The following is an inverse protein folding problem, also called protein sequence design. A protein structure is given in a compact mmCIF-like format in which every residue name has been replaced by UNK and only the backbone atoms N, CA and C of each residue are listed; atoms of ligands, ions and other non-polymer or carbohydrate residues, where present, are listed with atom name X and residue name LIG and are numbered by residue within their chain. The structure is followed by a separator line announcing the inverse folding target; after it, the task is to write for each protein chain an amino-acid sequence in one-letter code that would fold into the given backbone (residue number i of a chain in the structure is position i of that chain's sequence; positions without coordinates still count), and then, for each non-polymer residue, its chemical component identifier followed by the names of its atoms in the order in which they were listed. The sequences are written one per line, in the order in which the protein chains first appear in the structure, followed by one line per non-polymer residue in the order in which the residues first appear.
data_IF_906835452502
#
_entry.id   IF_906835452502
#
_cell.length_a   1.000
_cell.length_b   1.000
_cell.length_c   1.000
_cell.angle_alpha   90.00
_cell.angle_beta   90.00
_cell.angle_gamma   90.00
#
_symmetry.space_group_name_H-M   'P 1'
#
loop_
_entity.id
_entity.type
_entity.pdbx_description
1 polymer ?
#
# COMPACT_ATOMS: atom_id res chain seq x y z
N UNK A 1 5.49 -14.28 -17.01
CA UNK A 1 5.20 -13.12 -15.89
C UNK A 1 4.18 -12.09 -16.80
N UNK A 2 2.92 -11.90 -16.88
CA UNK A 2 2.16 -11.29 -17.30
C UNK A 2 1.65 -9.80 -16.91
N UNK A 3 2.60 -8.89 -16.26
CA UNK A 3 2.96 -7.58 -15.37
C UNK A 3 2.72 -6.68 -16.40
N UNK A 4 1.66 -5.68 -16.56
CA UNK A 4 1.44 -4.62 -17.54
C UNK A 4 1.12 -3.38 -16.53
N UNK A 5 1.49 -2.27 -17.08
CA UNK A 5 0.90 -1.16 -16.49
C UNK A 5 0.58 -0.08 -17.27
N UNK A 6 -0.65 0.35 -17.44
CA UNK A 6 -1.16 1.41 -18.26
C UNK A 6 -1.00 2.66 -17.44
N UNK A 7 -0.44 4.03 -18.10
CA UNK A 7 -0.06 4.51 -17.71
C UNK A 7 -1.66 5.74 -18.34
N UNK A 8 -2.32 6.50 -17.95
CA UNK A 8 -3.28 7.31 -18.15
C UNK A 8 -2.58 8.31 -18.96
N UNK A 9 -1.53 9.20 -18.36
CA UNK A 9 -0.87 10.31 -19.30
C UNK A 9 -1.84 11.33 -18.67
N UNK A 10 -2.44 11.63 -17.48
CA UNK A 10 -3.16 12.94 -17.53
C UNK A 10 -2.54 14.14 -17.27
N UNK A 11 -3.14 15.28 -17.79
CA UNK A 11 -2.44 16.29 -18.24
C UNK A 11 -2.56 17.56 -16.40
N UNK A 12 -2.08 16.34 -15.61
CA UNK A 12 -2.10 17.25 -13.82
C UNK A 12 -1.13 16.70 -13.51
N UNK A 13 -0.22 17.83 -12.46
CA UNK A 13 0.96 17.78 -11.58
C UNK A 13 0.36 17.15 -10.52
N UNK A 14 -0.82 16.82 -10.16
CA UNK A 14 -1.17 16.52 -8.57
C UNK A 14 -1.03 15.61 -8.39
N UNK A 15 -2.02 14.02 -9.71
CA UNK A 15 -2.47 13.12 -9.75
C UNK A 15 -2.23 12.66 -10.77
N UNK A 16 -2.32 11.22 -10.74
CA UNK A 16 -2.61 9.92 -12.19
C UNK A 16 -3.14 8.70 -12.00
N UNK A 17 -3.52 8.51 -12.91
CA UNK A 17 -4.50 7.22 -13.04
C UNK A 17 -3.26 5.78 -13.76
N UNK A 18 -3.55 4.85 -12.74
CA UNK A 18 -2.97 3.57 -13.44
C UNK A 18 -3.51 2.36 -13.27
N UNK A 19 -3.80 1.31 -14.38
CA UNK A 19 -4.26 0.52 -14.46
C UNK A 19 -2.96 -1.02 -14.42
N UNK A 20 -3.20 -1.42 -13.15
CA UNK A 20 -1.99 -2.89 -13.48
C UNK A 20 -2.50 -4.20 -13.60
N UNK A 21 -2.06 -4.69 -14.50
CA UNK A 21 -2.58 -5.57 -14.88
C UNK A 21 -1.55 -6.98 -14.52
N UNK A 22 -1.95 -8.16 -13.16
CA UNK A 22 -1.10 -8.74 -13.05
C UNK A 22 -1.80 -10.34 -13.06
N UNK A 23 -1.45 -10.95 -13.95
CA UNK A 23 -2.22 -11.97 -14.87
C UNK A 23 -3.68 -11.72 -15.40
N UNK A 24 -4.55 -11.83 -14.77
CA UNK A 24 -6.11 -11.82 -15.10
C UNK A 24 -6.98 -10.71 -14.26
N UNK A 25 -6.24 -10.31 -13.19
CA UNK A 25 -6.72 -9.22 -12.47
C UNK A 25 -5.94 -8.03 -12.65
N UNK A 26 -6.88 -6.98 -12.76
CA UNK A 26 -6.57 -5.30 -13.14
C UNK A 26 -6.74 -4.72 -11.77
N UNK A 27 -6.01 -3.89 -11.27
CA UNK A 27 -6.05 -3.22 -10.24
C UNK A 27 -6.08 -1.72 -10.96
N UNK A 28 -7.23 -0.70 -10.24
CA UNK A 28 -7.08 0.78 -10.49
C UNK A 28 -6.53 1.39 -9.74
N UNK A 29 -5.17 2.12 -9.96
CA UNK A 29 -4.65 2.78 -9.26
C UNK A 29 -4.50 4.28 -8.90
N UNK A 30 -5.26 5.18 -8.23
CA UNK A 30 -4.63 6.77 -7.92
C UNK A 30 -3.33 6.96 -7.27
N UNK A 31 -2.59 7.50 -7.99
CA UNK A 31 -1.20 7.92 -7.36
C UNK A 31 -1.86 9.75 -7.16
N UNK A 32 -1.41 10.06 -5.77
CA UNK A 32 -1.95 11.43 -5.92
C UNK A 32 -0.93 12.07 -4.79
N UNK A 33 -0.95 13.83 -4.93
CA UNK A 33 -0.50 14.21 -3.66
C UNK A 33 -1.91 15.41 -3.51
N UNK A 34 -3.31 14.96 -3.99
CA UNK A 34 -3.98 16.08 -3.56
C UNK A 34 -4.53 15.85 -2.70
N UNK A 35 -4.71 16.25 -1.73
CA UNK A 35 -5.80 16.10 -0.60
C UNK A 35 -7.52 15.82 -0.96
N UNK A 36 -8.14 16.95 -1.58
CA UNK A 36 -9.14 16.28 -2.25
C UNK A 36 -9.74 14.74 -3.28
N UNK A 37 -8.89 14.48 -3.92
CA UNK A 37 -8.74 13.28 -4.69
C UNK A 37 -8.50 12.00 -3.32
N UNK A 38 -7.83 12.17 -2.01
CA UNK A 38 -7.88 10.96 -1.13
C UNK A 38 -9.44 11.29 -0.95
N UNK A 39 -10.00 12.12 -0.33
CA UNK A 39 -11.41 12.38 0.37
C UNK A 39 -12.04 11.74 -0.73
N UNK A 40 -12.07 11.91 -1.83
CA UNK A 40 -12.91 11.14 -2.90
C UNK A 40 -12.66 9.76 -2.86
N UNK A 41 -11.28 9.10 -2.92
CA UNK A 41 -11.44 7.58 -2.75
C UNK A 41 -11.73 6.92 -1.80
N UNK A 42 -11.74 7.28 -0.56
CA UNK A 42 -12.46 6.87 0.83
C UNK A 42 -13.47 6.65 0.79
N UNK A 43 -14.46 8.31 -0.12
CA UNK A 43 -15.49 8.33 -0.13
C UNK A 43 -16.36 7.23 -0.89
N UNK A 44 -15.44 6.86 -2.07
CA UNK A 44 -16.14 5.64 -2.92
C UNK A 44 -15.59 4.32 -2.76
N UNK A 45 -14.34 4.11 -1.64
CA UNK A 45 -14.28 2.60 -0.62
C UNK A 45 -15.55 2.72 -0.01
N UNK A 46 -16.36 3.59 0.65
CA UNK A 46 -16.70 3.09 1.53
C UNK A 46 -18.23 3.23 0.84
N UNK A 47 -18.91 4.01 0.10
CA UNK A 47 -19.77 3.57 -0.78
C UNK A 47 -19.88 2.03 -1.29
N UNK A 48 -19.10 2.12 -2.23
CA UNK A 48 -19.39 0.47 -2.64
C UNK A 48 -19.03 -0.84 -1.80
N UNK A 49 -18.56 -0.09 -0.81
CA UNK A 49 -18.23 -1.75 1.00
C UNK A 49 -19.11 -1.14 1.59
N UNK A 50 -20.42 -0.17 1.64
CA UNK A 50 -21.05 0.20 3.01
C UNK A 50 -21.89 -1.21 3.52
N UNK A 51 -21.77 -1.94 3.04
CA UNK A 51 -22.67 -3.70 3.28
C UNK A 51 -21.65 -4.13 4.22
N UNK A 52 -19.72 -3.94 4.48
CA UNK A 52 -19.12 -4.76 5.15
C UNK A 52 -18.00 -3.39 5.64
N UNK A 53 -18.68 -2.21 6.26
CA UNK A 53 -17.62 -1.58 6.81
C UNK A 53 -17.21 -1.70 8.17
N UNK A 54 -18.38 -2.67 9.34
CA UNK A 54 -17.90 -3.45 10.21
C UNK A 54 -16.94 -3.73 10.36
N UNK A 55 -16.12 -4.26 9.15
CA UNK A 55 -15.31 -5.57 8.97
C UNK A 55 -14.41 -5.08 7.66
N UNK A 56 -14.13 -3.68 7.27
CA UNK A 56 -13.81 -3.54 6.28
C UNK A 56 -11.99 -4.11 6.29
N UNK A 57 -10.93 -4.54 5.01
CA UNK A 57 -9.91 -5.06 5.32
C UNK A 57 -9.64 -4.36 4.01
N UNK A 58 -8.16 -3.18 4.60
CA UNK A 58 -7.47 -2.67 3.90
C UNK A 58 -5.99 -2.77 3.78
N UNK A 59 -5.23 -3.30 2.50
CA UNK A 59 -4.14 -3.36 2.11
C UNK A 59 -3.33 -2.24 2.77
N UNK A 60 -2.11 -2.24 3.46
CA UNK A 60 -1.75 -0.89 3.76
C UNK A 60 0.15 -1.37 3.68
N UNK A 61 0.66 -0.42 2.91
CA UNK A 61 2.39 -0.32 2.78
C UNK A 61 2.61 1.02 2.93
N UNK A 62 3.86 1.51 3.47
CA UNK A 62 4.78 2.69 3.52
C UNK A 62 5.97 2.76 3.16
N UNK A 63 6.41 3.42 2.15
CA UNK A 63 7.89 3.39 1.03
C UNK A 63 8.40 5.16 1.31
N UNK A 64 9.60 4.71 1.67
CA UNK A 64 10.54 5.98 1.84
C UNK A 64 12.07 5.86 1.30
N UNK A 65 12.78 6.99 1.18
CA UNK A 65 14.36 6.78 0.76
C UNK A 65 15.00 6.35 1.91
N UNK A 66 15.61 5.11 1.08
CA UNK A 66 16.52 4.28 2.29
C UNK A 66 17.79 5.27 2.67
N UNK A 67 17.64 5.23 4.40
CA UNK A 67 18.78 5.14 5.36
C UNK A 67 20.28 4.33 5.15
N UNK A 68 21.05 5.07 4.42
CA UNK A 68 22.18 4.36 4.00
C UNK A 68 23.14 4.79 5.16
N UNK A 69 23.15 5.46 6.49
CA UNK A 69 23.56 5.70 7.37
C UNK A 69 22.81 5.56 9.02
N UNK A 70 23.37 5.63 9.56
CA UNK A 70 22.29 6.01 11.18
C UNK A 70 22.09 7.22 11.68
N UNK A 71 22.71 7.90 11.16
CA UNK A 71 21.92 9.22 11.22
C UNK A 71 21.41 9.71 10.28
N UNK A 72 20.55 8.69 8.93
CA UNK A 72 19.84 9.64 8.35
C UNK A 72 18.55 8.80 8.58
N UNK A 73 17.43 9.62 9.15
CA UNK A 73 15.97 9.16 9.02
C UNK A 73 14.84 9.91 8.24
N UNK A 74 15.44 9.38 6.94
CA UNK A 74 14.25 9.93 5.78
C UNK A 74 12.71 9.55 6.48
N UNK A 75 11.60 10.63 6.22
CA UNK A 75 10.67 10.22 6.39
C UNK A 75 9.57 9.40 5.49
N UNK A 76 8.74 8.64 5.65
CA UNK A 76 7.57 8.26 4.74
C UNK A 76 7.24 8.74 3.90
N UNK A 77 7.21 8.42 2.71
CA UNK A 77 7.15 9.36 1.50
C UNK A 77 5.74 8.92 0.70
N UNK A 78 5.59 7.86 0.66
CA UNK A 78 4.39 7.42 0.41
C UNK A 78 3.52 6.30 0.73
N UNK A 79 2.31 7.09 1.47
CA UNK A 79 1.01 5.58 1.95
C UNK A 79 0.41 5.21 1.29
N UNK A 80 0.26 3.15 1.00
CA UNK A 80 -0.07 2.60 0.08
C UNK A 80 -1.33 2.18 0.51
N UNK A 81 -2.81 2.07 0.11
CA UNK A 81 -3.71 1.52 0.82
C UNK A 81 -4.35 1.13 0.12
N UNK A 82 -4.83 -0.04 0.03
CA UNK A 82 -5.60 -1.08 -1.23
C UNK A 82 -7.17 -2.02 -0.46
N UNK A 83 -8.07 -1.77 -1.51
CA UNK A 83 -9.75 -2.15 -0.82
C UNK A 83 -9.91 -3.21 -2.49
N UNK A 84 -10.00 -3.89 -2.26
CA UNK A 84 -10.21 -4.56 -3.45
C UNK A 84 -9.69 -4.09 -4.37
N UNK A 85 -9.75 -4.66 -5.75
CA UNK A 85 -9.16 -3.89 -6.84
C UNK A 85 -8.58 -2.12 -7.13
N UNK A 86 -9.21 -1.68 -6.10
CA UNK A 86 -9.11 -0.23 -5.82
C UNK A 86 -7.57 0.52 -4.76
N UNK A 87 -6.60 0.65 -5.28
CA UNK A 87 -5.64 1.35 -4.84
C UNK A 87 -4.91 2.57 -4.92
N UNK A 88 -4.52 3.25 -3.73
CA UNK A 88 -4.18 4.59 -3.52
C UNK A 88 -2.96 4.60 -3.13
N UNK A 89 -1.66 5.31 -4.10
CA UNK A 89 -0.97 5.94 -3.89
C UNK A 89 -0.71 7.28 -3.45
N UNK A 90 -0.70 7.87 -1.97
CA UNK A 90 -0.74 9.03 -1.56
C UNK A 90 0.62 9.61 -1.10
N UNK A 91 1.00 10.35 -1.59
CA UNK A 91 2.22 10.99 -1.54
C UNK A 91 2.37 11.91 -0.61
N UNK A 92 2.78 11.72 0.48
CA UNK A 92 2.95 12.65 2.18
C UNK A 92 4.03 13.58 1.65
N UNK A 93 5.20 13.73 1.67
CA UNK A 93 5.98 14.69 0.99
C UNK A 93 5.23 15.91 0.56
N UNK A 94 5.05 15.73 -0.35
CA UNK A 94 4.02 16.52 -1.69
C UNK A 94 2.37 17.10 -1.16
N UNK A 95 1.96 16.76 -0.59
CA UNK A 95 0.82 17.18 -0.13
C UNK A 95 0.73 18.35 1.02
N UNK A 96 -0.38 19.47 0.57
CA UNK A 96 -0.96 20.68 1.50
C UNK A 96 -0.90 20.16 2.88
N UNK A 97 -1.16 19.09 2.82
CA UNK A 97 -2.15 18.51 4.61
C UNK A 97 -2.75 17.36 4.17
N UNK A 98 -3.05 17.03 5.69
CA UNK A 98 -3.66 15.60 5.67
C UNK A 98 -5.08 15.37 5.68
N UNK A 99 -5.92 15.39 4.89
CA UNK A 99 -7.11 15.49 5.08
C UNK A 99 -8.15 14.66 6.19
N UNK A 100 -8.53 15.52 6.70
CA UNK A 100 -9.64 14.37 8.04
C UNK A 100 -10.18 13.15 7.71
N UNK A 101 -10.62 12.64 6.52
CA UNK A 101 -11.24 12.21 6.14
C UNK A 101 -10.06 10.66 6.31
N UNK A 102 -9.10 10.79 5.82
CA UNK A 102 -7.79 9.73 5.62
C UNK A 102 -6.99 9.92 7.34
N UNK A 103 -7.16 10.77 8.31
CA UNK A 103 -7.39 10.42 9.49
C UNK A 103 -8.38 9.30 10.15
N UNK A 104 -9.58 10.08 9.79
CA UNK A 104 -10.45 8.80 10.60
C UNK A 104 -10.69 7.22 10.06
N UNK A 105 -9.98 7.41 8.77
CA UNK A 105 -10.01 6.24 8.25
C UNK A 105 -9.15 5.63 8.70
N UNK A 106 -7.69 5.46 8.62
CA UNK A 106 -6.61 5.61 9.40
C UNK A 106 -7.13 4.55 10.76
N UNK A 107 -7.96 5.28 11.60
CA UNK A 107 -7.85 5.62 13.09
C UNK A 107 -9.31 4.71 13.23
N UNK A 108 -9.73 3.99 12.32
CA UNK A 108 -11.78 3.67 12.22
C UNK A 108 -11.22 2.05 13.03
N UNK A 109 -11.41 1.69 14.41
CA UNK A 109 -11.30 0.58 15.01
C UNK A 109 -12.23 -0.52 14.66
N UNK A 110 -12.97 -0.77 13.08
CA UNK A 110 -13.97 -0.93 12.72
C UNK A 110 -13.02 -1.57 11.08
N UNK A 111 -12.04 -1.21 10.87
CA UNK A 111 -11.23 -1.30 9.51
C UNK A 111 -10.20 -1.73 10.31
N UNK A 112 -9.23 -3.27 9.65
CA UNK A 112 -8.20 -3.92 9.92
C UNK A 112 -6.95 -3.47 8.64
N UNK A 113 -6.11 -3.30 8.98
CA UNK A 113 -5.33 -2.86 7.99
C UNK A 113 -3.91 -3.59 8.23
N UNK A 114 -3.72 -4.58 7.05
CA UNK A 114 -3.29 -5.30 6.91
C UNK A 114 -1.59 -5.03 5.56
N UNK A 115 -0.21 -5.66 6.07
CA UNK A 115 0.92 -5.39 5.36
C UNK A 115 1.94 -6.21 5.93
N UNK A 116 3.21 -6.54 5.11
CA UNK A 116 4.26 -7.28 5.57
C UNK A 116 5.11 -6.47 5.92
N UNK A 117 5.31 -6.48 7.69
CA UNK A 117 6.13 -5.96 8.61
C UNK A 117 5.42 -4.69 9.00
N UNK A 118 4.10 -4.92 8.59
CA UNK A 118 3.29 -3.08 9.23
C UNK A 118 3.59 -3.06 10.51
N UNK A 119 3.63 -3.09 11.68
CA UNK A 119 4.47 -2.47 12.93
C UNK A 119 5.61 -1.06 12.18
N UNK A 120 6.45 -1.79 11.22
CA UNK A 120 7.15 -1.15 10.99
C UNK A 120 6.93 0.18 10.39
N UNK A 121 5.76 0.40 9.06
CA UNK A 121 5.49 1.01 8.92
C UNK A 121 4.49 2.00 9.40
N UNK A 122 3.42 1.47 10.41
CA UNK A 122 2.50 2.69 11.47
C UNK A 122 3.77 2.86 12.77
N UNK A 123 4.82 2.70 12.60
CA UNK A 123 5.80 3.15 13.75
C UNK A 123 6.26 4.32 13.01
N UNK A 124 6.24 4.27 11.39
CA UNK A 124 7.01 5.64 10.43
C UNK A 124 5.86 6.45 10.26
N UNK A 125 4.69 6.12 10.37
CA UNK A 125 3.49 6.84 9.87
C UNK A 125 2.86 7.89 11.28
N UNK A 126 3.28 6.98 12.02
CA UNK A 126 3.13 8.28 13.83
C UNK A 126 4.33 8.96 13.74
N UNK A 127 5.59 8.44 13.40
CA UNK A 127 6.98 9.12 14.47
C UNK A 127 6.66 10.33 13.17
N UNK A 128 6.80 10.43 11.86
CA UNK A 128 6.59 11.31 10.74
C UNK A 128 5.40 12.59 10.57
N UNK A 129 4.97 11.43 10.41
CA UNK A 129 3.43 12.32 10.03
C UNK A 129 1.93 12.87 10.95
N UNK A 130 2.29 12.24 12.34
CA UNK A 130 1.18 12.17 13.37
C UNK A 130 -0.06 11.09 13.05
N UNK A 131 0.24 10.39 12.20
CA UNK A 131 -0.89 9.35 11.20
C UNK A 131 -1.15 8.15 12.27
N UNK A 132 -2.04 8.22 12.98
CA UNK A 132 -2.50 6.58 14.03
C UNK A 132 -2.98 5.75 13.20
N UNK A 133 -2.99 4.85 13.05
CA UNK A 133 -3.21 3.73 12.77
C UNK A 133 -3.93 2.46 13.89
N UNK A 134 -5.12 2.56 13.51
CA UNK A 134 -5.95 1.54 14.90
C UNK A 134 -6.10 0.20 14.98
N UNK A 135 -6.04 -0.48 13.83
CA UNK A 135 -6.27 -2.29 14.14
C UNK A 135 -5.00 -2.94 12.85
N UNK A 136 -3.81 -2.93 13.10
CA UNK A 136 -3.30 -4.16 12.31
C UNK A 136 -3.28 -5.32 12.28
N UNK A 137 -2.99 -6.07 11.03
CA UNK A 137 -2.60 -7.81 11.17
C UNK A 137 -1.70 -7.60 10.14
N UNK A 138 -0.31 -8.30 10.66
CA UNK A 138 0.65 -8.20 9.89
C UNK A 138 0.06 -9.80 8.65
N UNK A 139 0.97 -9.46 7.54
CA UNK A 139 0.27 -10.77 6.68
C UNK A 139 0.95 -12.09 6.57
N UNK A 140 2.17 -11.71 7.37
CA UNK A 140 3.25 -13.16 7.26
C UNK A 140 2.66 -14.19 8.72
N UNK A 141 1.83 -13.55 9.90
CA UNK A 141 1.50 -14.12 10.43
C UNK A 141 0.07 -14.68 10.11
N UNK A 142 -1.22 -14.09 9.32
CA UNK A 142 -2.06 -14.46 8.31
C UNK A 142 -1.50 -15.44 7.51
N UNK A 143 -0.83 -15.14 7.17
CA UNK A 143 -0.15 -16.53 5.89
C UNK A 143 0.01 -17.44 6.93
N UNK A 144 1.26 -17.75 7.88
CA UNK A 144 1.39 -19.11 8.69
C UNK A 144 0.24 -19.71 9.56
N UNK A 145 -0.71 -18.87 9.43
CA UNK A 145 -1.79 -19.42 10.21
C UNK A 145 -3.23 -20.44 9.04
N UNK A 146 -2.92 -19.45 8.34
CA UNK A 146 -4.05 -20.03 6.59
C UNK A 146 -3.39 -21.57 6.53
N UNK A 147 -1.63 -21.38 6.22
CA UNK A 147 -1.32 -22.18 5.45
C UNK A 147 -0.85 -23.12 6.63
N UNK A 148 -0.68 -22.84 7.62
CA UNK A 148 -0.04 -23.93 8.84
C UNK A 148 1.58 -23.93 8.53
N UNK A 149 2.02 -23.08 8.05
CA UNK A 149 3.81 -22.78 7.66
C UNK A 149 4.03 -21.87 8.40
N UNK A 150 4.92 -21.92 9.81
CA UNK A 150 5.48 -21.23 10.59
C UNK A 150 6.34 -19.83 10.36
N UNK A 151 7.32 -20.50 8.92
CA UNK A 151 8.28 -19.35 8.54
C UNK A 151 7.93 -18.58 8.09
N UNK A 152 6.21 -18.75 7.58
CA UNK A 152 5.97 -17.49 6.95
C UNK A 152 5.04 -16.25 7.79
N UNK A 153 5.54 -16.06 8.99
CA UNK A 153 4.90 -15.39 10.06
C UNK A 153 6.51 -14.58 10.09
N UNK A 154 7.48 -14.70 9.67
CA UNK A 154 8.48 -13.33 9.58
C UNK A 154 8.45 -13.36 8.45
N UNK A 155 8.61 -13.74 7.39
CA UNK A 155 8.63 -13.84 5.77
C UNK A 155 8.59 -12.74 5.18
N UNK A 156 9.46 -12.21 4.41
CA UNK A 156 9.43 -11.29 3.88
C UNK A 156 7.95 -11.06 2.19
N UNK A 157 7.76 -10.15 1.96
CA UNK A 157 6.57 -9.92 0.63
C UNK A 157 7.20 -10.84 -0.17
N UNK A 158 8.59 -11.23 -0.93
CA UNK A 158 8.90 -11.70 -1.56
C UNK A 158 8.89 -13.95 -1.65
N UNK A 159 8.97 -13.85 0.31
CA UNK A 159 8.68 -15.23 0.47
C UNK A 159 6.78 -15.78 0.42
N UNK A 160 6.47 -14.45 0.57
CA UNK A 160 4.69 -14.67 1.23
C UNK A 160 4.11 -14.76 -0.37
N UNK A 161 5.08 -14.03 -1.21
CA UNK A 161 3.94 -14.25 -2.67
C UNK A 161 4.65 -15.80 -2.88
N UNK A 162 5.45 -16.56 -3.12
CA UNK A 162 5.84 -17.47 -3.28
C UNK A 162 4.81 -18.64 -2.74
N UNK A 163 5.02 -18.70 -1.66
CA UNK A 163 4.29 -19.80 -1.00
C UNK A 163 2.77 -19.38 -1.19
N UNK A 164 2.34 -18.07 -1.07
CA UNK A 164 0.52 -17.92 -0.77
C UNK A 164 0.25 -17.72 -2.45
N UNK A 165 0.77 -17.56 -3.07
CA UNK A 165 0.60 -17.15 -4.78
C UNK A 165 1.37 -18.14 -5.84
N UNK A 166 1.94 -19.20 -5.32
CA UNK A 166 2.58 -20.29 -5.72
C UNK A 166 3.54 -19.63 -7.29
N UNK A 167 3.86 -18.32 -7.05
CA UNK A 167 4.47 -17.47 -8.05
C UNK A 167 6.14 -16.40 -7.44
N UNK A 168 6.66 -16.98 -8.66
CA UNK A 168 7.90 -16.04 -7.85
C UNK A 168 7.80 -14.67 -8.51
N UNK A 169 7.69 -13.86 -7.52
CA UNK A 169 7.72 -12.21 -7.82
C UNK A 169 8.73 -11.57 -7.85
N UNK A 170 9.00 -11.24 -8.61
CA UNK A 170 10.61 -9.83 -8.14
C UNK A 170 9.62 -8.39 -7.55
N UNK A 171 9.96 -8.33 -6.55
CA UNK A 171 10.40 -6.78 -5.98
C UNK A 171 11.74 -6.23 -6.22
N UNK A 172 12.30 -6.11 -7.31
CA UNK A 172 13.72 -5.65 -7.44
C UNK A 172 14.48 -5.01 -6.40
N UNK A 173 16.03 -5.32 -5.86
CA UNK A 173 16.21 -4.08 -4.97
C UNK A 173 16.36 -3.09 -5.35
N UNK A 174 16.65 -2.63 -6.94
CA UNK A 174 16.74 -1.40 -7.25
C UNK A 174 15.34 -0.83 -6.72
N UNK A 175 14.32 -1.31 -7.17
CA UNK A 175 12.79 -0.75 -7.18
C UNK A 175 12.41 -0.53 -5.74
N UNK A 176 12.98 -0.92 -4.58
CA UNK A 176 12.68 -0.94 -3.11
C UNK A 176 13.71 0.00 -2.39
N UNK A 177 14.44 0.10 -2.88
CA UNK A 177 15.94 0.52 -1.75
C UNK A 177 15.92 2.19 -3.02
N UNK A 178 14.95 2.38 -3.93
CA UNK A 178 15.06 3.77 -4.90
C UNK A 178 14.58 4.55 -4.17
N UNK A 179 14.30 6.18 -4.79
CA UNK A 179 13.92 7.38 -4.31
C UNK A 179 12.51 7.56 -4.48
N UNK A 180 11.82 6.74 -3.51
CA UNK A 180 10.44 6.40 -2.92
C UNK A 180 10.19 8.59 -2.51
N UNK A 181 10.65 9.15 -2.41
CA UNK A 181 11.31 10.55 -2.34
C UNK A 181 10.80 11.58 -3.66
N UNK A 182 10.61 11.15 -4.61
CA UNK A 182 10.51 11.84 -5.69
C UNK A 182 9.31 11.84 -5.96
N UNK A 183 9.20 13.14 -7.09
CA UNK A 183 7.59 13.62 -6.92
C UNK A 183 6.89 13.15 -7.98
N UNK A 184 7.45 12.32 -9.14
CA UNK A 184 6.89 11.42 -9.97
C UNK A 184 7.84 10.33 -9.51
N UNK A 185 6.70 9.07 -9.39
CA UNK A 185 7.34 7.66 -9.30
C UNK A 185 7.46 7.04 -10.76
N UNK A 186 8.19 6.39 -10.73
CA UNK A 186 7.91 5.11 -11.71
C UNK A 186 7.09 4.29 -11.71
N UNK A 187 6.58 3.93 -13.42
CA UNK A 187 6.14 3.02 -13.15
C UNK A 187 6.06 1.73 -12.80
N UNK A 188 7.55 1.27 -12.44
CA UNK A 188 8.28 0.08 -11.79
C UNK A 188 7.93 0.22 -10.31
N UNK A 189 8.28 1.55 -10.00
CA UNK A 189 7.69 2.12 -8.63
C UNK A 189 6.23 1.46 -8.03
N UNK A 190 5.42 1.81 -8.93
CA UNK A 190 4.00 2.15 -8.87
C UNK A 190 3.64 0.24 -9.09
N UNK A 191 3.87 -0.18 -9.58
CA UNK A 191 3.64 -1.33 -9.93
C UNK A 191 3.88 -2.42 -8.70
N UNK A 192 4.91 -2.02 -7.70
CA UNK A 192 4.81 -3.00 -6.28
C UNK A 192 3.90 -2.63 -5.29
N UNK A 193 3.16 -1.85 -5.37
CA UNK A 193 1.70 -1.93 -4.77
C UNK A 193 0.49 -3.29 -5.38
N UNK A 194 0.94 -3.64 -6.33
CA UNK A 194 0.17 -4.83 -7.48
C UNK A 194 0.25 -6.12 -6.29
N UNK A 195 1.70 -6.33 -5.64
CA UNK A 195 2.47 -7.43 -5.34
C UNK A 195 1.59 -7.26 -3.68
N UNK A 196 1.22 -6.23 -2.97
CA UNK A 196 1.18 -6.58 -1.47
C UNK A 196 -0.90 -6.87 -1.83
N UNK A 197 -1.22 -5.96 -3.20
CA UNK A 197 -2.84 -6.52 -3.15
C UNK A 197 -3.09 -7.76 -3.33
N UNK A 198 -1.92 -8.42 -4.34
CA UNK A 198 -2.30 -10.27 -4.75
C UNK A 198 -2.51 -10.81 -3.01
N UNK A 199 -1.02 -10.54 -2.52
CA UNK A 199 -1.12 -11.09 -1.40
C UNK A 199 -2.07 -11.55 -0.22
N UNK A 200 -2.59 -10.00 -0.31
CA UNK A 200 -3.85 -9.53 0.63
C UNK A 200 -5.14 -10.22 0.29
N UNK A 201 -5.25 -10.56 -1.12
CA UNK A 201 -6.25 -11.25 -1.77
C UNK A 201 -6.64 -12.56 -1.57
N UNK A 202 -5.74 -12.70 -1.54
CA UNK A 202 -5.44 -14.39 -1.11
C UNK A 202 -5.40 -14.95 0.46
N UNK A 203 -5.07 -13.94 1.06
CA UNK A 203 -4.99 -14.62 2.49
C UNK A 203 -6.27 -14.14 3.39
N UNK A 204 -6.68 -13.11 2.80
CA UNK A 204 -8.14 -12.10 3.87
C UNK A 204 -8.99 -12.64 2.83
#
# INVERSE_FOLDING_TARGET
MNLSIVDYELPNDTHNLYDITFFNDQIHTLVTRAPSLVDGWIAEIENIHSRRLHRLIVGLDVEWRPNRSRHINNPAATLQLCVGRRCLIFQLLYTSYFPQSLVDFLSNPNYTFVGAGINGDVEKLIEDHDLVVARTVDLGKLASEEYGIRQLRNAGLKTLAREVLGKEVAKPKRITMSRWDNEWLTPAQIQTISLLYFIYDRIC
#
